data_IF_280105680851
#
_entry.id   IF_280105680851
#
_cell.length_a   1.000
_cell.length_b   1.000
_cell.length_c   1.000
_cell.angle_alpha   90.00
_cell.angle_beta   90.00
_cell.angle_gamma   90.00
#
_symmetry.space_group_name_H-M   'P 1'
#
loop_
_entity.id
_entity.type
_entity.pdbx_description
1 polymer ?
#
# COMPACT_ATOMS: atom_id res chain seq x y z
N UNK A 1 -19.94 0.31 -17.47
CA UNK A 1 -20.09 1.09 -16.19
C UNK A 1 -19.46 2.58 -16.32
N UNK A 2 -18.06 1.83 -16.43
CA UNK A 2 -16.68 2.77 -16.46
C UNK A 2 -17.16 3.78 -17.71
N UNK A 3 -17.23 3.31 -18.90
CA UNK A 3 -17.99 3.71 -20.15
C UNK A 3 -18.08 4.83 -19.75
N UNK A 4 -19.61 5.08 -19.33
CA UNK A 4 -20.49 6.11 -19.44
C UNK A 4 -20.15 6.97 -18.83
N UNK A 5 -19.07 6.67 -17.52
CA UNK A 5 -18.94 7.77 -16.68
C UNK A 5 -17.60 8.83 -17.53
N UNK A 6 -17.19 7.94 -17.83
CA UNK A 6 -15.83 9.07 -18.80
C UNK A 6 -16.61 9.47 -19.75
N UNK A 7 -18.00 9.40 -20.75
CA UNK A 7 -18.48 9.96 -21.55
C UNK A 7 -18.95 11.22 -20.73
N UNK A 8 -19.91 11.05 -19.87
CA UNK A 8 -20.73 12.06 -19.10
C UNK A 8 -19.08 13.36 -18.61
N UNK A 9 -18.35 12.47 -18.22
CA UNK A 9 -17.03 13.64 -17.77
C UNK A 9 -16.25 14.05 -19.09
N UNK A 10 -16.56 13.84 -19.86
CA UNK A 10 -16.09 14.28 -21.16
C UNK A 10 -17.31 15.56 -21.99
N UNK A 11 -18.48 15.18 -21.33
CA UNK A 11 -19.42 16.01 -21.90
C UNK A 11 -19.90 17.11 -20.55
N UNK A 12 -19.33 16.97 -19.87
CA UNK A 12 -19.24 17.78 -18.57
C UNK A 12 -17.64 19.07 -18.91
N UNK A 13 -16.69 18.19 -19.61
CA UNK A 13 -15.62 19.04 -19.92
C UNK A 13 -14.41 18.76 -18.35
N UNK A 14 -15.17 17.87 -17.64
CA UNK A 14 -14.22 17.48 -16.32
C UNK A 14 -12.93 16.94 -16.69
N UNK A 15 -11.70 17.91 -16.02
CA UNK A 15 -10.61 17.37 -16.53
C UNK A 15 -10.05 16.24 -15.72
N UNK A 16 -9.76 15.13 -16.02
CA UNK A 16 -9.75 13.84 -15.17
C UNK A 16 -8.15 13.16 -15.61
N UNK A 17 -7.36 12.90 -14.83
CA UNK A 17 -6.14 12.56 -14.93
C UNK A 17 -6.27 11.18 -14.72
N UNK A 18 -6.79 10.21 -13.96
CA UNK A 18 -6.64 9.11 -12.87
C UNK A 18 -8.04 8.57 -13.11
N UNK A 19 -8.94 7.46 -13.48
CA UNK A 19 -9.85 6.81 -12.81
C UNK A 19 -9.60 5.40 -12.32
N UNK A 20 -9.91 4.95 -11.44
CA UNK A 20 -9.98 3.92 -10.05
C UNK A 20 -11.58 2.84 -10.04
N UNK A 21 -11.33 1.92 -11.49
CA UNK A 21 -12.50 1.71 -11.40
C UNK A 21 -12.18 0.22 -9.95
N UNK A 22 -13.38 -0.68 -9.84
CA UNK A 22 -12.98 -1.66 -8.90
C UNK A 22 -12.98 -3.10 -9.67
N UNK A 23 -11.89 -3.74 -9.21
CA UNK A 23 -11.56 -5.15 -9.54
C UNK A 23 -11.80 -6.10 -8.86
N UNK A 24 -12.23 -7.12 -8.95
CA UNK A 24 -12.64 -8.68 -8.54
C UNK A 24 -11.98 -8.65 -7.74
N UNK A 25 -12.09 -9.75 -6.34
CA UNK A 25 -10.81 -9.93 -5.29
C UNK A 25 -10.56 -8.89 -4.02
N UNK A 26 -9.61 -9.25 -3.31
CA UNK A 26 -9.57 -8.39 -1.86
C UNK A 26 -8.58 -7.48 -1.88
N UNK A 27 -8.84 -5.95 -1.61
CA UNK A 27 -7.31 -5.59 -1.76
C UNK A 27 -7.11 -5.03 -0.02
N UNK A 28 -7.17 -5.94 0.99
CA UNK A 28 -7.16 -5.71 2.00
C UNK A 28 -5.75 -4.51 2.45
N UNK A 29 -5.72 -3.92 3.08
CA UNK A 29 -4.93 -2.56 3.79
C UNK A 29 -3.15 -4.03 4.63
N UNK A 30 -2.33 -3.56 3.93
CA UNK A 30 -1.21 -3.90 4.45
C UNK A 30 -0.55 -5.53 3.83
N UNK A 31 -1.42 -5.95 3.22
CA UNK A 31 -1.03 -7.38 2.71
C UNK A 31 -1.28 -7.60 1.05
N UNK A 32 -0.89 -8.60 0.59
CA UNK A 32 -0.67 -9.05 -1.11
C UNK A 32 -2.76 -9.23 -1.45
N UNK A 33 -2.94 -8.76 -3.07
CA UNK A 33 -3.91 -9.62 -3.21
C UNK A 33 -4.42 -11.02 -2.65
N UNK A 34 -6.03 -11.03 -2.81
CA UNK A 34 -6.24 -12.39 -2.38
C UNK A 34 -7.31 -12.53 -3.41
N UNK A 35 -7.28 -13.45 -4.80
CA UNK A 35 -8.30 -13.87 -5.96
C UNK A 35 -7.63 -14.20 -6.34
N UNK A 36 -8.75 -14.26 -7.77
CA UNK A 36 -8.02 -14.82 -9.27
C UNK A 36 -7.43 -13.89 -9.55
N UNK A 37 -6.16 -14.27 -10.06
CA UNK A 37 -5.16 -13.49 -10.82
C UNK A 37 -5.20 -13.13 -11.82
N UNK A 38 -5.62 -14.38 -12.40
CA UNK A 38 -5.89 -14.18 -14.22
C UNK A 38 -7.38 -13.08 -14.26
N UNK A 39 -8.49 -13.53 -13.63
CA UNK A 39 -9.35 -12.58 -13.58
C UNK A 39 -9.29 -11.32 -13.35
N UNK A 40 -8.31 -10.87 -12.81
CA UNK A 40 -8.23 -9.22 -12.62
C UNK A 40 -7.02 -9.10 -13.93
N UNK A 41 -6.03 -9.89 -14.27
CA UNK A 41 -5.39 -9.60 -15.66
C UNK A 41 -6.12 -8.94 -16.38
N UNK A 42 -7.46 -10.14 -16.67
CA UNK A 42 -8.33 -9.96 -17.76
C UNK A 42 -9.43 -8.41 -17.42
N UNK A 43 -9.47 -8.12 -16.40
CA UNK A 43 -10.68 -6.96 -16.13
C UNK A 43 -9.78 -5.58 -16.05
N UNK A 44 -8.20 -5.91 -15.60
CA UNK A 44 -7.51 -4.61 -15.85
C UNK A 44 -7.04 -3.92 -17.53
N UNK A 45 -6.62 -5.38 -18.07
CA UNK A 45 -6.84 -5.25 -19.18
C UNK A 45 -7.81 -5.17 -20.78
N UNK A 46 -8.90 -4.98 -19.79
CA UNK A 46 -10.20 -4.61 -20.34
C UNK A 46 -10.50 -2.92 -20.29
N UNK A 47 -10.44 -2.85 -19.01
CA UNK A 47 -10.26 -1.38 -18.48
C UNK A 47 -9.29 -0.55 -19.23
N UNK A 48 -8.22 -0.81 -19.47
CA UNK A 48 -7.39 0.03 -20.16
C UNK A 48 -7.75 0.37 -21.57
N UNK A 49 -8.82 -0.79 -22.49
CA UNK A 49 -8.83 -0.28 -23.37
C UNK A 49 -10.13 -0.10 -23.72
N UNK A 50 -11.18 0.14 -22.81
CA UNK A 50 -12.25 1.14 -22.29
C UNK A 50 -11.24 2.58 -22.37
N UNK A 51 -10.31 2.59 -21.26
CA UNK A 51 -10.09 4.14 -21.01
C UNK A 51 -9.38 4.67 -22.61
N UNK A 52 -8.19 3.85 -23.53
CA UNK A 52 -7.82 4.34 -24.34
C UNK A 52 -9.14 4.82 -25.43
N UNK A 53 -9.93 3.86 -25.48
CA UNK A 53 -11.07 4.38 -26.80
C UNK A 53 -12.10 5.38 -26.38
N UNK A 54 -11.96 5.77 -24.65
CA UNK A 54 -12.96 6.70 -24.11
C UNK A 54 -11.91 8.17 -24.69
N UNK A 55 -10.54 8.36 -24.27
CA UNK A 55 -9.51 9.02 -24.76
C UNK A 55 -9.95 9.92 -26.33
N UNK A 56 -9.76 8.71 -27.33
CA UNK A 56 -10.06 9.25 -28.35
C UNK A 56 -11.30 9.10 -29.02
N UNK A 57 -12.58 8.80 -28.40
CA UNK A 57 -13.77 8.92 -28.88
C UNK A 57 -13.82 10.22 -28.23
N UNK A 58 -13.80 10.44 -26.69
CA UNK A 58 -14.37 11.63 -25.85
C UNK A 58 -13.52 12.67 -26.16
N UNK A 59 -12.25 12.86 -26.77
CA UNK A 59 -11.32 13.48 -26.32
C UNK A 59 -10.83 13.93 -25.12
N UNK A 60 -11.12 12.80 -23.93
CA UNK A 60 -10.66 12.75 -22.99
C UNK A 60 -8.55 13.21 -22.87
N UNK A 61 -7.85 13.13 -22.22
CA UNK A 61 -6.55 13.86 -21.98
C UNK A 61 -6.14 12.69 -22.44
N UNK A 62 -5.03 12.62 -23.10
CA UNK A 62 -4.11 11.56 -23.21
C UNK A 62 -3.26 10.87 -22.38
N UNK A 63 -2.93 11.48 -21.57
CA UNK A 63 -2.19 11.05 -19.87
C UNK A 63 -3.25 10.39 -18.89
N UNK A 64 -4.71 10.13 -19.59
CA UNK A 64 -5.55 9.55 -18.46
C UNK A 64 -4.98 8.02 -18.24
N UNK A 65 -5.16 7.63 -16.63
CA UNK A 65 -4.56 6.29 -16.31
C UNK A 65 -5.05 6.07 -15.55
N UNK A 66 -5.36 4.95 -15.38
CA UNK A 66 -6.01 3.51 -14.36
C UNK A 66 -5.17 3.71 -13.11
N UNK A 67 -5.97 4.03 -11.95
CA UNK A 67 -5.21 4.32 -10.75
C UNK A 67 -5.75 2.83 -10.01
N UNK A 68 -4.75 1.67 -9.39
CA UNK A 68 -5.07 0.69 -8.91
C UNK A 68 -4.55 1.06 -6.95
N UNK A 69 -5.98 1.35 -6.68
CA UNK A 69 -5.92 1.85 -4.99
C UNK A 69 -6.20 0.77 -4.38
N UNK A 70 -4.63 0.72 -4.03
CA UNK A 70 -4.31 -0.82 -2.90
C UNK A 70 -3.69 0.23 -1.73
N UNK A 71 -3.46 0.69 -1.68
CA UNK A 71 -2.20 1.50 -0.90
C UNK A 71 -1.48 1.07 0.07
N UNK A 72 -0.95 -0.07 -0.63
CA UNK A 72 -0.25 -0.98 -0.28
C UNK A 72 0.17 -2.36 -1.08
N UNK A 73 1.20 -2.90 -0.99
CA UNK A 73 1.93 -4.03 -1.57
C UNK A 73 0.81 -4.74 -2.49
N UNK A 74 0.57 -5.24 -3.34
CA UNK A 74 0.06 -6.02 -4.42
C UNK A 74 0.90 -7.11 -5.19
N UNK A 75 2.07 -7.78 -4.78
CA UNK A 75 3.06 -7.91 -5.67
C UNK A 75 2.23 -8.89 -6.72
N UNK A 76 1.37 -9.64 -6.53
CA UNK A 76 1.31 -11.12 -7.09
C UNK A 76 0.57 -10.35 -8.35
N UNK A 77 0.13 -9.31 -8.49
CA UNK A 77 -0.53 -8.46 -9.76
C UNK A 77 0.60 -7.79 -10.28
N UNK A 78 1.51 -7.27 -10.07
CA UNK A 78 2.47 -6.25 -10.88
C UNK A 78 2.63 -7.23 -12.02
N UNK A 79 2.99 -8.71 -11.99
CA UNK A 79 3.37 -9.16 -13.60
C UNK A 79 2.18 -8.62 -14.27
N UNK A 80 1.10 -9.26 -14.53
CA UNK A 80 0.03 -8.92 -15.20
C UNK A 80 0.06 -7.43 -15.83
N UNK A 81 -0.27 -6.72 -14.76
CA UNK A 81 -0.18 -5.16 -14.83
C UNK A 81 0.78 -5.25 -15.83
N UNK A 82 1.72 -5.31 -15.36
CA UNK A 82 3.08 -5.04 -16.92
C UNK A 82 2.87 -5.54 -18.15
N UNK A 83 2.50 -6.07 -17.96
CA UNK A 83 2.25 -6.86 -19.07
C UNK A 83 1.10 -6.37 -19.84
N UNK A 84 -0.17 -5.98 -19.70
CA UNK A 84 -1.03 -5.28 -19.73
C UNK A 84 -0.49 -3.85 -20.27
N UNK A 85 0.07 -3.06 -19.44
CA UNK A 85 0.47 -1.77 -19.45
C UNK A 85 1.35 -1.80 -20.71
N UNK A 86 2.80 -2.55 -20.97
CA UNK A 86 3.10 -2.42 -22.12
C UNK A 86 2.58 -2.90 -23.53
N UNK A 87 1.47 -3.78 -23.65
CA UNK A 87 1.01 -4.24 -24.64
C UNK A 87 0.23 -3.36 -24.82
N UNK A 88 -0.39 -2.17 -23.96
CA UNK A 88 -1.27 -1.15 -24.11
C UNK A 88 -0.63 0.19 -24.89
N UNK A 89 0.86 0.33 -24.84
CA UNK A 89 1.32 1.42 -24.61
C UNK A 89 0.83 2.34 -23.25
N UNK A 90 -0.03 2.15 -22.42
CA UNK A 90 -0.51 3.25 -21.33
C UNK A 90 0.17 3.03 -20.07
N UNK A 91 -0.08 4.30 -19.50
CA UNK A 91 0.33 4.22 -18.53
C UNK A 91 -0.94 4.15 -16.56
N UNK A 92 0.17 4.35 -15.66
CA UNK A 92 -0.92 3.19 -14.45
C UNK A 92 -0.17 4.61 -13.49
N UNK A 93 -1.32 4.87 -12.75
CA UNK A 93 -1.24 5.28 -11.40
C UNK A 93 -1.23 4.31 -10.27
N UNK A 94 -0.26 4.51 -8.96
CA UNK A 94 0.15 3.49 -8.44
C UNK A 94 0.04 4.27 -6.99
N UNK A 95 -0.88 3.91 -5.86
CA UNK A 95 -0.71 4.59 -4.89
C UNK A 95 -0.44 3.87 -4.02
N UNK A 96 0.30 4.22 -3.41
CA UNK A 96 1.65 3.74 -2.49
C UNK A 96 1.90 4.19 -0.90
N UNK A 97 0.84 5.61 -0.37
CA UNK A 97 0.89 6.16 0.72
C UNK A 97 1.21 5.17 2.13
N UNK A 98 0.52 4.05 2.00
CA UNK A 98 0.39 3.12 3.22
C UNK A 98 1.66 2.54 3.50
N UNK A 99 1.96 1.73 2.33
CA UNK A 99 3.26 0.80 2.34
C UNK A 99 4.62 2.16 2.93
N UNK A 100 4.79 3.31 2.17
CA UNK A 100 5.41 4.41 2.41
C UNK A 100 5.80 4.23 3.81
N UNK A 101 4.13 4.79 4.62
CA UNK A 101 4.08 4.44 6.07
C UNK A 101 4.97 3.41 6.70
N UNK A 102 4.52 2.29 6.06
CA UNK A 102 5.29 0.76 7.17
C UNK A 102 6.21 1.25 7.05
N UNK A 103 7.17 1.40 5.62
CA UNK A 103 8.64 1.36 5.82
C UNK A 103 9.34 2.12 6.26
N UNK A 104 8.66 3.47 6.76
CA UNK A 104 9.03 4.08 7.57
C UNK A 104 9.40 3.74 8.87
N UNK A 105 8.33 3.66 9.94
CA UNK A 105 8.34 2.51 11.08
C UNK A 105 9.52 1.52 10.67
N UNK A 106 9.41 0.96 9.77
CA UNK A 106 10.70 -0.49 9.71
C UNK A 106 11.69 -0.03 9.94
N UNK A 107 12.11 1.30 9.09
CA UNK A 107 13.02 2.19 8.72
C UNK A 107 13.56 3.04 10.66
N UNK A 108 12.85 3.17 10.98
CA UNK A 108 13.15 3.55 12.87
C UNK A 108 13.65 2.46 13.49
N UNK A 109 12.41 1.28 13.08
CA UNK A 109 13.37 -0.15 13.82
C UNK A 109 14.37 -0.63 13.83
N UNK A 110 15.10 -0.38 12.15
CA UNK A 110 16.62 -0.85 12.14
C UNK A 110 17.54 -0.14 12.32
N UNK A 111 16.87 1.41 12.82
CA UNK A 111 18.11 2.42 13.32
C UNK A 111 18.51 2.21 14.64
N UNK A 112 17.12 1.10 15.66
CA UNK A 112 17.62 0.72 17.21
C UNK A 112 17.55 1.78 17.86
N UNK A 113 17.96 2.06 18.97
CA UNK A 113 18.15 2.78 20.31
C UNK A 113 16.50 3.63 20.51
N UNK A 114 17.13 4.81 19.84
CA UNK A 114 16.12 5.62 20.23
C UNK A 114 14.68 5.39 18.97
N UNK A 115 15.44 5.13 17.97
CA UNK A 115 14.19 4.72 16.89
C UNK A 115 13.17 3.83 16.79
N UNK A 116 14.20 2.23 17.05
CA UNK A 116 13.68 1.42 17.81
C UNK A 116 12.59 1.08 18.74
N UNK A 117 12.54 2.66 20.07
CA UNK A 117 11.64 2.83 20.87
C UNK A 117 10.60 3.73 20.94
N UNK A 118 11.00 4.23 19.49
CA UNK A 118 9.58 4.89 19.23
C UNK A 118 8.81 4.53 18.38
N UNK A 119 9.23 3.24 17.17
CA UNK A 119 8.30 2.52 16.40
C UNK A 119 7.83 1.51 17.47
N UNK A 120 8.27 0.92 18.53
CA UNK A 120 7.62 0.33 19.54
C UNK A 120 6.46 0.92 19.71
N UNK A 121 6.38 2.07 20.40
CA UNK A 121 5.42 3.19 21.31
C UNK A 121 4.25 3.32 20.45
N UNK A 122 4.75 3.53 18.90
CA UNK A 122 3.74 3.59 18.19
C UNK A 122 3.02 2.12 18.14
N UNK A 123 3.46 1.19 17.91
CA UNK A 123 3.44 -0.28 18.34
C UNK A 123 2.30 -0.52 18.97
N UNK A 124 2.73 -0.52 20.34
CA UNK A 124 1.81 -0.35 21.31
C UNK A 124 0.92 0.73 21.54
N UNK A 125 0.56 1.59 21.23
CA UNK A 125 -0.21 2.16 21.15
C UNK A 125 -1.13 2.09 20.15
N UNK A 126 -1.04 1.39 19.06
CA UNK A 126 -1.61 0.97 18.07
C UNK A 126 -2.80 -0.41 18.56
N UNK A 127 -1.88 -1.07 18.99
CA UNK A 127 -2.08 -2.35 20.16
C UNK A 127 -3.07 -2.15 21.08
N UNK A 128 -3.22 -1.10 21.35
CA UNK A 128 -3.88 -0.79 22.84
C UNK A 128 -5.25 0.19 22.17
N UNK A 129 -5.52 0.27 21.27
CA UNK A 129 -6.79 0.76 20.31
C UNK A 129 -7.30 0.15 19.08
N UNK A 130 -6.99 -1.41 19.04
CA UNK A 130 -7.21 -2.15 18.14
C UNK A 130 -8.83 -1.77 17.56
N UNK A 131 -9.93 -1.74 18.50
CA UNK A 131 -10.86 -1.71 18.30
C UNK A 131 -11.73 -0.45 17.23
N UNK A 132 -11.04 0.82 17.87
CA UNK A 132 -11.02 1.98 17.33
C UNK A 132 -10.68 1.79 15.79
N UNK A 133 -9.52 1.83 15.86
CA UNK A 133 -8.72 1.69 14.57
C UNK A 133 -9.21 1.05 13.83
N UNK A 134 -9.69 -0.28 14.00
CA UNK A 134 -10.52 -1.51 12.81
C UNK A 134 -11.70 -0.90 12.29
N UNK A 135 -12.25 -0.26 13.14
CA UNK A 135 -13.61 -0.24 12.87
C UNK A 135 -14.22 0.74 11.37
N UNK A 136 -13.51 1.41 11.79
CA UNK A 136 -13.31 2.58 9.86
C UNK A 136 -13.03 1.69 9.12
N UNK A 137 -12.42 0.33 8.83
CA UNK A 137 -11.11 -0.29 7.51
C UNK A 137 -11.91 -2.08 7.32
N UNK A 138 -12.78 -2.20 8.53
CA UNK A 138 -13.86 -3.50 8.51
C UNK A 138 -13.65 -4.66 7.11
N UNK A 139 -14.29 -3.46 6.31
CA UNK A 139 -14.24 -4.00 4.92
C UNK A 139 -13.08 -4.29 4.01
N UNK A 140 -11.51 -4.08 4.84
CA UNK A 140 -10.82 -3.89 3.73
C UNK A 140 -9.54 -4.62 4.83
N UNK A 141 -9.85 -4.97 5.43
CA UNK A 141 -8.87 -6.16 6.48
C UNK A 141 -9.28 -7.25 7.14
N UNK A 142 -8.33 -8.20 7.55
CA UNK A 142 -9.03 -9.19 8.07
C UNK A 142 -7.49 -9.91 8.83
N UNK A 143 -7.43 -9.65 9.81
CA UNK A 143 -6.73 -9.39 11.13
C UNK A 143 -7.77 -10.50 12.04
N UNK A 144 -6.66 -11.29 12.19
CA UNK A 144 -6.88 -12.36 13.77
C UNK A 144 -6.51 -11.64 14.64
N UNK A 145 -7.13 -11.72 15.68
CA UNK A 145 -6.58 -10.88 16.80
C UNK A 145 -5.85 -11.81 17.63
N UNK A 146 -5.65 -13.18 17.95
CA UNK A 146 -4.95 -13.89 18.35
C UNK A 146 -3.74 -14.58 17.82
N UNK A 147 -3.88 -13.56 16.77
CA UNK A 147 -2.07 -13.67 16.02
C UNK A 147 -0.94 -12.44 16.24
N UNK A 148 -2.26 -12.01 16.88
CA UNK A 148 -1.46 -10.35 16.95
C UNK A 148 -0.49 -10.42 18.14
N UNK A 149 0.88 -9.65 18.45
CA UNK A 149 1.86 -9.81 18.95
C UNK A 149 1.49 -9.16 20.87
N UNK A 150 1.45 -9.88 21.67
CA UNK A 150 1.39 -8.56 22.96
C UNK A 150 1.96 -7.69 23.04
N UNK A 151 2.35 -6.62 23.41
CA UNK A 151 2.77 -5.53 23.58
C UNK A 151 4.31 -6.10 24.75
N UNK A 152 4.34 -6.74 25.30
CA UNK A 152 5.44 -7.23 25.71
C UNK A 152 6.39 -8.12 25.26
N UNK A 153 6.16 -9.04 24.16
CA UNK A 153 6.35 -9.62 23.22
C UNK A 153 7.43 -8.86 22.04
N UNK A 154 6.16 -7.51 21.16
CA UNK A 154 6.91 -6.52 20.65
C UNK A 154 8.25 -5.58 21.38
N UNK A 155 8.06 -5.54 22.87
CA UNK A 155 9.02 -5.02 23.86
C UNK A 155 10.20 -5.53 23.53
N UNK A 156 9.82 -6.82 23.90
CA UNK A 156 11.75 -7.90 23.65
C UNK A 156 12.49 -7.74 22.73
N UNK A 157 11.54 -7.54 21.64
CA UNK A 157 12.51 -7.38 20.31
C UNK A 157 13.65 -6.87 19.70
N UNK A 158 14.31 -6.74 18.96
CA UNK A 158 15.70 -6.43 18.54
C UNK A 158 15.04 -5.61 17.32
N UNK A 159 15.51 -4.80 16.42
CA UNK A 159 14.97 -3.93 15.03
C UNK A 159 15.05 -5.08 13.99
N UNK A 160 15.85 -6.10 13.92
CA UNK A 160 15.70 -6.65 12.65
C UNK A 160 14.38 -7.75 12.85
N UNK A 161 14.09 -8.56 14.28
CA UNK A 161 12.94 -9.04 14.86
C UNK A 161 11.43 -7.67 14.61
N UNK A 162 11.82 -6.75 14.46
CA UNK A 162 10.46 -6.15 14.37
C UNK A 162 10.51 -5.87 13.40
N UNK A 163 11.46 -5.67 12.24
CA UNK A 163 11.39 -5.18 10.52
C UNK A 163 10.75 -6.61 10.03
N UNK A 164 11.34 -7.84 10.15
CA UNK A 164 11.23 -9.18 9.70
C UNK A 164 9.72 -9.42 10.13
N UNK A 165 9.07 -9.15 11.35
CA UNK A 165 7.60 -9.44 11.32
C UNK A 165 6.67 -8.16 10.56
N UNK A 166 7.48 -6.83 10.21
CA UNK A 166 6.34 -6.04 9.24
C UNK A 166 6.66 -6.14 7.97
N UNK A 167 7.90 -6.66 7.31
CA UNK A 167 8.53 -6.42 6.04
C UNK A 167 7.64 -8.05 5.35
N UNK A 168 7.09 -7.00 4.11
CA UNK A 168 5.92 -7.86 3.04
C UNK A 168 6.95 -9.38 3.05
N UNK A 169 7.14 -10.10 3.22
CA UNK A 169 8.05 -11.66 2.71
C UNK A 169 7.32 -12.36 3.34
N UNK A 170 6.38 -13.06 2.72
CA UNK A 170 5.77 -14.04 2.95
C UNK A 170 6.64 -15.64 3.06
N UNK A 171 7.95 -15.29 2.51
CA UNK A 171 9.03 -17.06 2.94
C UNK A 171 9.92 -16.52 4.50
N UNK A 172 9.62 -15.65 4.77
CA UNK A 172 9.96 -15.04 6.33
C UNK A 172 8.79 -15.80 7.32
N UNK A 173 9.62 -16.33 8.30
CA UNK A 173 8.59 -17.00 9.27
C UNK A 173 8.02 -15.88 10.36
N UNK A 174 8.89 -14.87 10.47
CA UNK A 174 8.54 -13.98 11.64
C UNK A 174 7.89 -13.09 11.24
N UNK A 175 7.05 -12.79 10.07
CA UNK A 175 6.70 -12.40 9.33
C UNK A 175 4.57 -12.27 9.93
N UNK A 176 4.47 -11.23 10.03
CA UNK A 176 2.94 -11.16 10.72
C UNK A 176 1.76 -10.09 9.60
N UNK A 177 0.90 -11.23 8.68
CA UNK A 177 0.30 -10.52 8.30
C UNK A 177 -0.80 -9.34 8.89
N UNK A 178 -0.94 -9.74 10.04
CA UNK A 178 -2.42 -9.74 10.96
C UNK A 178 -1.65 -7.83 11.53
N UNK A 179 -0.38 -8.13 11.79
CA UNK A 179 0.22 -7.21 12.25
C UNK A 179 0.48 -6.11 11.55
N UNK A 180 1.28 -6.37 10.66
CA UNK A 180 1.02 -5.21 8.83
C UNK A 180 0.19 -4.75 8.73
N UNK A 181 -1.07 -5.99 8.74
CA UNK A 181 -2.40 -5.02 8.41
C UNK A 181 -2.71 -3.69 9.90
N UNK A 182 -2.50 -3.80 10.95
CA UNK A 182 -2.88 -3.35 11.79
C UNK A 182 -2.01 -2.05 11.38
N UNK A 183 -0.77 -2.38 11.80
CA UNK A 183 0.59 -1.22 11.58
C UNK A 183 -0.07 -0.25 10.23
N UNK A 184 -0.72 -0.60 9.72
CA UNK A 184 -0.87 0.23 8.51
C UNK A 184 -1.83 1.09 7.93
N UNK A 185 -2.97 0.53 9.29
CA UNK A 185 -4.57 1.18 9.31
C UNK A 185 -4.00 2.10 10.71
N UNK A 186 -2.80 2.17 11.29
CA UNK A 186 -2.34 2.49 12.96
C UNK A 186 -1.54 4.19 12.55
N UNK A 187 -1.46 4.27 11.03
CA UNK A 187 -0.84 5.62 10.91
C UNK A 187 -1.18 7.00 11.64
N UNK A 188 -2.52 7.34 12.19
CA UNK A 188 -3.26 7.71 12.97
C UNK A 188 -2.76 8.06 14.35
N UNK A 189 -2.00 6.95 14.72
CA UNK A 189 -1.42 7.15 15.66
C UNK A 189 -0.10 8.23 16.08
N UNK A 190 0.74 7.78 15.11
CA UNK A 190 2.27 8.59 14.14
C UNK A 190 1.77 9.98 14.14
N UNK A 191 0.21 9.96 13.15
CA UNK A 191 -0.18 11.59 13.17
C UNK A 191 -0.14 12.26 14.75
N UNK A 192 -1.16 11.56 15.43
CA UNK A 192 -1.14 12.15 16.63
C UNK A 192 -0.25 12.38 17.84
N UNK A 193 1.63 11.49 17.47
CA UNK A 193 2.48 11.91 18.25
C UNK A 193 3.00 13.17 17.75
N UNK A 194 2.39 13.87 16.13
CA UNK A 194 2.93 14.60 15.93
C UNK A 194 4.59 15.06 15.88
N UNK A 195 5.11 16.23 16.57
CA UNK A 195 6.21 16.86 16.50
C UNK A 195 7.53 15.49 16.78
N UNK A 196 7.25 14.66 17.46
CA UNK A 196 7.70 13.70 18.22
C UNK A 196 8.25 12.84 16.93
N UNK A 197 7.17 12.29 16.56
CA UNK A 197 6.99 11.29 15.19
C UNK A 197 8.22 12.11 14.25
N UNK A 198 7.68 13.30 13.77
CA UNK A 198 8.58 14.07 12.69
C UNK A 198 9.94 14.06 13.33
N UNK A 199 10.51 14.23 14.38
CA UNK A 199 11.88 14.29 14.88
C UNK A 199 12.44 13.22 15.28
N UNK A 200 11.88 11.83 15.25
CA UNK A 200 12.40 10.96 14.83
C UNK A 200 12.59 10.37 13.49
N UNK A 201 11.82 10.66 12.55
CA UNK A 201 12.25 10.48 11.25
C UNK A 201 13.21 11.42 10.76
N UNK A 202 13.43 12.70 11.21
CA UNK A 202 14.47 13.60 10.74
C UNK A 202 15.88 12.93 11.37
N UNK A 203 15.74 12.42 12.34
CA UNK A 203 17.20 11.76 13.81
C UNK A 203 17.40 10.96 12.63
N UNK A 204 17.08 10.18 12.28
CA UNK A 204 17.02 8.70 11.11
C UNK A 204 16.69 9.06 9.63
N UNK A 205 17.26 10.33 9.24
CA UNK A 205 16.25 10.06 8.33
C UNK A 205 17.22 8.91 7.00
N UNK A 206 18.60 9.03 7.29
CA UNK A 206 19.24 8.29 5.87
C UNK A 206 18.86 6.29 6.04
N UNK A 207 18.16 5.99 7.19
CA UNK A 207 18.00 4.64 7.25
C UNK A 207 16.72 4.83 6.99
N UNK A 208 15.88 5.81 7.31
CA UNK A 208 14.52 5.59 6.92
C UNK A 208 14.03 5.75 5.17
N UNK A 209 15.05 6.90 4.68
CA UNK A 209 14.83 7.00 3.35
C UNK A 209 15.41 6.14 2.29
N UNK A 210 16.53 5.21 3.10
CA UNK A 210 17.30 3.82 2.24
C UNK A 210 15.85 3.13 2.03
N UNK A 211 15.66 2.88 3.38
CA UNK A 211 14.77 1.55 3.41
C UNK A 211 12.95 2.13 2.58
N UNK A 212 12.58 3.23 2.54
CA UNK A 212 11.30 3.50 2.07
C UNK A 212 11.64 3.30 -0.02
N UNK A 213 13.06 4.19 -0.08
CA UNK A 213 13.70 4.04 -1.52
C UNK A 213 13.66 2.88 -1.73
N UNK A 214 14.66 1.94 -1.20
CA UNK A 214 14.63 0.17 -1.35
C UNK A 214 13.18 -0.53 -1.98
N UNK A 215 12.42 -0.12 -0.85
CA UNK A 215 10.74 -0.78 -1.11
C UNK A 215 10.61 -0.70 -2.30
N UNK A 216 9.89 1.07 -2.55
CA UNK A 216 9.52 1.66 -3.90
C UNK A 216 10.44 1.34 -4.66
N UNK A 217 11.69 1.26 -5.41
CA UNK A 217 12.80 0.85 -6.14
C UNK A 217 12.29 -0.83 -6.47
N UNK A 218 12.60 -1.46 -5.36
CA UNK A 218 12.58 -2.92 -5.72
C UNK A 218 11.30 -3.64 -6.06
N UNK A 219 10.48 -2.97 -5.31
CA UNK A 219 9.25 -3.68 -4.86
C UNK A 219 8.30 -3.34 -5.80
N UNK A 220 8.09 -2.14 -6.20
CA UNK A 220 6.85 -1.43 -6.78
C UNK A 220 7.26 -0.88 -8.49
N UNK A 221 8.62 -0.06 -8.49
CA UNK A 221 8.77 0.52 -9.38
C UNK A 221 9.58 -0.92 -10.67
N UNK A 222 10.69 -1.47 -10.06
CA UNK A 222 10.73 -2.12 -11.08
C UNK A 222 10.20 -3.63 -11.25
N UNK A 223 9.59 -4.08 -10.61
CA UNK A 223 8.51 -4.96 -11.18
C UNK A 223 7.05 -4.41 -11.98
N UNK A 224 6.97 -3.14 -11.84
CA UNK A 224 5.74 -2.73 -12.77
C UNK A 224 6.26 -2.06 -14.16
N UNK A 225 7.29 -1.86 -14.19
CA UNK A 225 7.95 -0.71 -14.97
C UNK A 225 9.31 -0.19 -15.98
N UNK A 226 10.19 -1.27 -15.31
CA UNK A 226 11.11 -2.07 -15.41
C UNK A 226 11.64 -3.75 -16.19
#
# INVERSE_FOLDING_TARGET
EMFFILAAMADEGIPIQTIAPRFSGRFNKGVDYVGDVEQFARQFENHLVVVAYAVEEFGLPANLKLSVHSGSDKFSIYGPMKHAIRKHNAGLHVKTAGTTWLEEIIGLACAGGEGLALAKDVCRSVLGRLDELTGPYASVIDIVQDRLPSPDEVDSWTGEEYAAALRHNASCLQYNPDLRQLLHIGYKVAAEMGQRYTDGLNAFEDIVARNVFDNFLKNHLGPLFL
#
